data_IF_955642980773
#
_entry.id   IF_955642980773
#
_cell.length_a   1.000
_cell.length_b   1.000
_cell.length_c   1.000
_cell.angle_alpha   90.00
_cell.angle_beta   90.00
_cell.angle_gamma   90.00
#
_symmetry.space_group_name_H-M   'P 1'
#
loop_
_entity.id
_entity.type
_entity.pdbx_description
1 polymer ?
#
# COMPACT_ATOMS: atom_id res chain seq x y z
N UNK A 1 -12.24 -9.68 -3.56
CA UNK A 1 -11.16 -9.79 -2.65
C UNK A 1 -10.12 -9.47 -3.73
N UNK A 2 -9.41 -8.13 -3.89
CA UNK A 2 -7.84 -8.39 -4.56
C UNK A 2 -6.68 -8.01 -2.87
N UNK A 3 -5.87 -8.87 -3.55
CA UNK A 3 -5.13 -8.70 -2.55
C UNK A 3 -3.81 -7.42 -3.42
N UNK A 4 -3.46 -7.05 -2.64
CA UNK A 4 -2.31 -5.87 -3.19
C UNK A 4 -1.15 -6.27 -2.57
N UNK A 5 0.06 -5.68 -3.37
CA UNK A 5 1.16 -6.14 -2.60
C UNK A 5 2.00 -4.74 -3.30
N UNK A 6 2.55 -3.95 -2.22
CA UNK A 6 2.99 -2.56 -2.47
C UNK A 6 4.19 -2.32 -2.10
N UNK A 7 5.22 -2.36 -2.63
CA UNK A 7 6.74 -1.94 -2.45
C UNK A 7 6.95 -0.25 -2.52
N UNK A 8 7.14 0.54 -1.29
CA UNK A 8 7.24 1.66 -0.70
C UNK A 8 8.99 2.15 -0.27
N UNK A 9 9.34 2.90 -0.72
CA UNK A 9 10.42 3.51 -0.24
C UNK A 9 10.59 4.21 1.20
N UNK A 10 10.79 3.42 1.82
CA UNK A 10 10.91 3.78 3.30
C UNK A 10 10.78 4.97 4.02
N UNK A 11 10.77 5.74 3.27
CA UNK A 11 10.54 7.75 3.44
C UNK A 11 9.41 8.01 3.11
N UNK A 12 8.35 6.84 2.38
CA UNK A 12 7.25 7.25 1.67
C UNK A 12 6.13 6.02 2.10
N UNK A 13 6.66 5.03 2.70
CA UNK A 13 5.79 4.08 3.55
C UNK A 13 4.96 4.54 4.64
N UNK A 14 5.33 5.83 5.31
CA UNK A 14 4.04 6.32 6.34
C UNK A 14 2.73 6.59 5.86
N UNK A 15 2.71 7.36 4.42
CA UNK A 15 2.14 7.82 3.71
C UNK A 15 0.80 7.21 3.01
N UNK A 16 1.49 5.66 2.82
CA UNK A 16 1.17 4.76 1.88
C UNK A 16 0.33 4.11 3.30
N UNK A 17 0.66 3.91 4.55
CA UNK A 17 -0.07 3.07 5.57
C UNK A 17 -1.00 4.51 5.99
N UNK A 18 -0.98 5.36 6.02
CA UNK A 18 -1.79 6.34 6.34
C UNK A 18 -3.15 6.33 5.09
N UNK A 19 -3.20 6.45 4.20
CA UNK A 19 -3.62 6.52 3.00
C UNK A 19 -4.63 4.78 3.21
N UNK A 20 -3.88 3.47 3.24
CA UNK A 20 -4.68 2.64 3.85
C UNK A 20 -5.76 2.39 5.12
N UNK A 21 -5.13 3.23 5.99
CA UNK A 21 -5.73 3.28 7.36
C UNK A 21 -6.88 4.18 6.87
N UNK A 22 -7.28 5.42 6.32
CA UNK A 22 -7.93 5.66 6.08
C UNK A 22 -8.94 5.40 4.77
N UNK A 23 -8.99 4.59 4.35
CA UNK A 23 -9.27 3.77 3.14
C UNK A 23 -10.50 2.66 3.59
N UNK A 24 -11.81 2.99 3.50
CA UNK A 24 -12.64 1.87 4.02
C UNK A 24 -12.77 0.53 3.76
N UNK A 25 -12.39 0.81 2.37
CA UNK A 25 -12.31 -0.77 1.48
C UNK A 25 -11.31 -1.28 1.48
N UNK A 26 -10.03 -0.65 2.27
CA UNK A 26 -9.05 -1.91 2.67
C UNK A 26 -9.03 -2.88 4.32
N UNK A 27 -8.27 -3.61 4.09
CA UNK A 27 -8.42 -4.69 5.94
C UNK A 27 -7.05 -5.41 5.28
N UNK A 28 -6.85 -6.27 6.34
CA UNK A 28 -5.44 -7.18 6.42
C UNK A 28 -3.86 -6.43 6.04
N UNK A 29 -3.99 -5.16 6.54
CA UNK A 29 -3.07 -4.39 6.34
C UNK A 29 -1.97 -5.38 7.10
N UNK A 30 -0.60 -5.22 6.54
CA UNK A 30 0.53 -6.15 7.07
C UNK A 30 1.90 -5.09 6.70
N UNK A 31 2.46 -4.19 7.33
CA UNK A 31 3.54 -3.79 7.12
C UNK A 31 5.38 -4.47 7.53
N UNK A 32 6.02 -4.73 6.70
CA UNK A 32 7.08 -5.21 6.58
C UNK A 32 8.48 -4.15 6.56
N UNK A 33 8.79 -3.28 7.30
CA UNK A 33 9.97 -2.40 6.86
C UNK A 33 10.84 -2.75 6.87
N UNK A 34 11.74 -2.19 5.55
CA UNK A 34 13.11 -2.56 5.05
C UNK A 34 13.25 -3.96 4.40
N UNK A 35 12.21 -4.70 3.89
CA UNK A 35 12.72 -6.16 4.05
C UNK A 35 12.63 -6.16 1.89
N UNK A 36 12.69 -5.11 1.18
CA UNK A 36 12.56 -5.22 -0.15
C UNK A 36 14.00 -4.80 -0.57
N UNK A 37 14.40 -4.98 -1.63
CA UNK A 37 15.73 -4.93 -1.93
C UNK A 37 16.24 -4.05 -3.26
N UNK A 38 15.17 -4.45 -4.34
CA UNK A 38 15.14 -3.60 -5.55
C UNK A 38 13.38 -3.47 -6.42
N UNK A 39 12.97 -2.10 -5.80
CA UNK A 39 13.87 -1.49 -5.09
C UNK A 39 13.71 -1.23 -3.99
N UNK A 40 14.76 -0.93 -2.97
CA UNK A 40 15.16 -1.26 -1.38
C UNK A 40 13.73 0.15 -1.25
N UNK A 41 13.56 -0.59 0.15
CA UNK A 41 12.36 -0.22 1.28
C UNK A 41 11.37 -1.51 1.30
N UNK A 42 10.13 -1.03 2.25
CA UNK A 42 9.52 -1.78 2.76
C UNK A 42 8.12 -2.27 1.49
N UNK A 43 8.15 -3.51 2.61
CA UNK A 43 6.91 -4.44 1.96
C UNK A 43 5.31 -3.96 2.51
N UNK A 44 4.52 -3.95 1.80
CA UNK A 44 2.83 -3.28 2.40
C UNK A 44 2.41 -4.09 1.53
N UNK A 45 1.74 -5.53 2.62
CA UNK A 45 0.52 -6.01 1.87
C UNK A 45 -0.73 -5.71 2.45
N UNK A 46 -1.65 -5.73 1.96
CA UNK A 46 -3.21 -5.58 2.36
C UNK A 46 -4.12 -6.38 0.81
N UNK A 47 -5.50 -6.72 1.74
CA UNK A 47 -6.64 -6.50 0.84
C UNK A 47 -7.68 -5.65 0.89
N UNK A 48 -8.40 -5.87 -0.55
CA UNK A 48 -9.20 -5.01 -0.97
C UNK A 48 -10.37 -5.07 -1.41
N UNK A 49 -11.53 -4.78 -1.11
CA UNK A 49 -12.65 -4.86 -1.87
C UNK A 49 -13.12 -4.39 -3.10
N UNK A 50 -13.44 -5.42 -4.02
CA UNK A 50 -13.11 -5.26 -5.65
C UNK A 50 -13.63 -3.60 -5.43
N UNK A 51 -14.61 -2.91 -5.45
CA UNK A 51 -14.88 -1.31 -5.84
C UNK A 51 -14.33 -0.50 -5.29
N UNK A 52 -13.60 -0.76 -4.16
CA UNK A 52 -12.22 0.35 -4.10
C UNK A 52 -11.27 0.61 -4.46
N UNK A 53 -10.67 -1.05 -5.71
CA UNK A 53 -9.29 -1.35 -5.95
C UNK A 53 -9.03 -0.08 -6.90
N UNK A 54 -10.03 0.12 -7.61
CA UNK A 54 -9.28 1.02 -8.85
C UNK A 54 -8.87 2.45 -8.35
N UNK A 55 -9.82 2.91 -7.12
CA UNK A 55 -9.79 4.48 -6.31
C UNK A 55 -7.92 4.44 -6.29
N UNK A 56 -8.14 3.23 -4.89
CA UNK A 56 -6.85 3.19 -4.19
C UNK A 56 -5.69 2.93 -5.45
N UNK A 57 -5.52 2.49 -6.25
CA UNK A 57 -4.29 2.12 -7.33
C UNK A 57 -4.08 4.05 -8.28
N UNK A 58 -5.24 4.77 -7.85
CA UNK A 58 -4.90 6.33 -8.71
C UNK A 58 -4.03 7.10 -7.16
N UNK A 59 -4.76 6.36 -6.03
CA UNK A 59 -4.22 7.62 -5.18
C UNK A 59 -2.71 6.92 -4.45
N UNK A 60 -2.39 5.58 -5.05
CA UNK A 60 -1.26 5.45 -4.49
C UNK A 60 -0.26 5.87 -6.17
N UNK A 61 -0.84 6.08 -6.60
CA UNK A 61 -0.09 6.62 -7.87
C UNK A 61 0.53 8.37 -7.57
N UNK A 62 -0.74 8.91 -7.28
CA UNK A 62 -0.16 10.25 -7.05
C UNK A 62 0.67 10.05 -5.25
N UNK A 63 1.49 9.43 -4.73
CA UNK A 63 2.64 8.84 -4.00
C UNK A 63 3.23 8.46 -4.78
N UNK A 64 3.47 8.70 -6.03
CA UNK A 64 4.83 7.78 -6.74
C UNK A 64 5.05 6.77 -6.00
N UNK A 65 4.06 5.46 -5.88
CA UNK A 65 4.31 4.27 -5.53
C UNK A 65 3.37 3.27 -7.08
#
# INVERSE_FOLDING_TARGET
>A
MVHLRIVAPSTASGNVLELLDATDTVFNVVHLPGVTRKPEGDLILCDVAPRGVSLLVADLRELDI
#
